data_IF_953461399084
#
_entry.id   IF_953461399084
#
_cell.length_a   1.000
_cell.length_b   1.000
_cell.length_c   1.000
_cell.angle_alpha   90.00
_cell.angle_beta   90.00
_cell.angle_gamma   90.00
#
_symmetry.space_group_name_H-M   'P 1'
#
loop_
_entity.id
_entity.type
_entity.pdbx_description
1 polymer ?
#
# COMPACT_ATOMS: atom_id res chain seq x y z
N UNK A 1 3.61 -4.80 -30.57
CA UNK A 1 3.36 -3.02 -31.35
C UNK A 1 4.14 -2.37 -30.57
N UNK A 2 5.19 -1.23 -31.74
CA UNK A 2 6.29 -0.49 -31.21
C UNK A 2 5.81 0.65 -30.46
N UNK A 3 4.25 0.94 -31.45
CA UNK A 3 3.81 2.37 -31.35
C UNK A 3 4.52 3.50 -31.77
N UNK A 4 3.88 4.21 -31.91
CA UNK A 4 4.34 5.84 -33.09
C UNK A 4 5.53 6.40 -32.79
N UNK A 5 5.96 6.02 -31.88
CA UNK A 5 7.10 7.04 -31.06
C UNK A 5 8.52 6.00 -31.08
N UNK A 6 9.85 6.23 -31.95
CA UNK A 6 10.62 4.76 -31.47
C UNK A 6 11.46 5.17 -30.12
N UNK A 7 11.65 4.05 -30.05
CA UNK A 7 12.17 3.88 -28.29
C UNK A 7 10.87 4.01 -26.86
N UNK A 8 10.66 5.27 -27.19
CA UNK A 8 9.48 5.17 -26.00
C UNK A 8 7.89 4.38 -26.35
N UNK A 9 7.64 4.49 -27.43
CA UNK A 9 6.95 3.15 -28.04
C UNK A 9 5.38 3.91 -27.12
N UNK A 10 4.41 3.33 -26.43
CA UNK A 10 3.60 4.02 -25.94
C UNK A 10 3.27 4.33 -24.84
N UNK A 11 4.34 5.25 -24.16
CA UNK A 11 4.73 5.31 -22.90
C UNK A 11 3.77 6.59 -22.24
N UNK A 12 3.39 7.33 -23.11
CA UNK A 12 2.49 8.47 -23.01
C UNK A 12 1.04 8.26 -22.75
N UNK A 13 0.80 7.23 -23.78
CA UNK A 13 -0.80 7.57 -23.73
C UNK A 13 -0.92 6.03 -22.73
N UNK A 14 -0.22 5.49 -22.34
CA UNK A 14 -0.27 4.12 -21.38
C UNK A 14 0.17 5.08 -19.82
N UNK A 15 0.75 6.18 -19.59
CA UNK A 15 0.65 6.91 -18.33
C UNK A 15 -1.17 7.23 -18.32
N UNK A 16 -1.11 8.27 -19.36
CA UNK A 16 -2.43 9.17 -19.12
C UNK A 16 -3.55 8.34 -18.90
N UNK A 17 -3.81 7.18 -19.66
CA UNK A 17 -4.81 6.75 -19.38
C UNK A 17 -4.62 4.99 -19.49
N UNK A 18 -4.23 3.71 -18.09
CA UNK A 18 -4.07 2.90 -18.33
C UNK A 18 -5.23 1.55 -18.82
N UNK A 19 -6.16 2.10 -18.04
CA UNK A 19 -7.24 1.13 -18.25
C UNK A 19 -7.72 1.50 -20.30
N UNK A 20 -8.25 2.43 -20.58
CA UNK A 20 -8.45 3.02 -22.00
C UNK A 20 -7.34 2.31 -22.34
N UNK A 21 -6.04 2.36 -22.68
CA UNK A 21 -5.21 1.94 -23.56
C UNK A 21 -5.59 0.41 -23.36
N UNK A 22 -5.44 -0.30 -22.35
CA UNK A 22 -5.28 -1.64 -22.36
C UNK A 22 -6.84 -2.05 -22.87
N UNK A 23 -7.39 -1.75 -23.23
CA UNK A 23 -8.69 -2.08 -23.48
C UNK A 23 -8.86 -1.69 -24.95
N UNK A 24 -8.17 -0.33 -25.67
CA UNK A 24 -7.71 -0.58 -27.14
C UNK A 24 -6.68 -1.83 -27.74
N UNK A 25 -5.43 -1.76 -26.52
CA UNK A 25 -4.75 -2.46 -27.32
C UNK A 25 -4.98 -4.39 -27.20
N UNK A 26 -5.98 -4.92 -26.23
CA UNK A 26 -6.75 -5.94 -26.34
C UNK A 26 -7.73 -5.81 -27.40
N UNK A 27 -8.19 -5.30 -27.70
CA UNK A 27 -9.78 -5.33 -28.97
C UNK A 27 -8.45 -5.11 -30.29
N UNK A 28 -7.27 -4.50 -30.42
CA UNK A 28 -6.55 -4.86 -31.49
C UNK A 28 -5.90 -6.07 -31.59
N UNK A 29 -5.56 -6.51 -30.69
CA UNK A 29 -4.59 -7.85 -30.75
C UNK A 29 -4.56 -8.63 -29.88
N UNK A 30 -6.12 -9.04 -29.52
CA UNK A 30 -6.92 -9.97 -28.14
C UNK A 30 -5.79 -10.12 -27.07
N UNK A 31 -6.24 -11.11 -26.66
CA UNK A 31 -6.12 -11.20 -24.67
C UNK A 31 -4.17 -11.12 -24.79
N UNK A 32 -3.36 -11.31 -25.42
CA UNK A 32 -2.27 -11.52 -25.26
C UNK A 32 -1.50 -10.51 -26.15
N UNK A 33 -0.62 -9.59 -25.65
CA UNK A 33 0.12 -8.82 -26.69
C UNK A 33 1.05 -8.29 -26.08
N UNK A 34 2.54 -7.98 -26.95
CA UNK A 34 3.49 -7.10 -26.53
C UNK A 34 3.45 -5.80 -26.90
N UNK A 35 3.16 -4.90 -25.69
CA UNK A 35 3.98 -3.15 -26.12
C UNK A 35 5.20 -2.58 -25.65
N UNK A 36 5.87 -1.64 -26.87
CA UNK A 36 6.44 -1.15 -26.30
C UNK A 36 6.39 0.03 -25.02
N UNK A 37 7.22 0.30 -24.21
CA UNK A 37 6.24 0.94 -23.22
C UNK A 37 8.15 1.70 -22.92
N UNK A 38 8.51 2.86 -22.79
CA UNK A 38 10.13 3.53 -22.94
C UNK A 38 11.40 2.63 -22.71
N UNK A 39 11.87 2.09 -23.81
CA UNK A 39 12.41 1.13 -24.02
C UNK A 39 12.41 -0.32 -24.01
N UNK A 40 11.82 -0.58 -22.93
CA UNK A 40 11.41 -2.15 -22.55
C UNK A 40 9.81 -2.62 -23.26
N UNK A 41 10.05 -3.29 -23.37
CA UNK A 41 9.02 -4.64 -24.04
C UNK A 41 8.44 -5.17 -23.06
N UNK A 42 6.93 -5.14 -22.74
CA UNK A 42 5.94 -5.48 -21.68
C UNK A 42 5.21 -6.71 -22.70
N UNK A 43 4.87 -7.65 -21.94
CA UNK A 43 3.89 -8.57 -22.34
C UNK A 43 2.51 -8.43 -21.12
N UNK A 44 1.32 -8.14 -21.99
CA UNK A 44 0.13 -8.14 -21.40
C UNK A 44 -0.33 -9.73 -21.33
N UNK A 45 -0.96 -9.78 -20.60
CA UNK A 45 -2.04 -11.04 -20.53
C UNK A 45 -3.33 -10.69 -19.96
N UNK A 46 -4.72 -10.29 -20.30
CA UNK A 46 -5.78 -10.11 -20.39
C UNK A 46 -6.78 -11.13 -20.38
N UNK A 47 -6.33 -12.65 -20.69
CA UNK A 47 -7.74 -13.51 -20.59
C UNK A 47 -7.59 -14.09 -18.67
N UNK A 48 -8.21 -14.06 -17.95
CA UNK A 48 -8.32 -14.33 -16.61
C UNK A 48 -7.85 -15.75 -16.54
N UNK A 49 -8.37 -16.87 -17.92
CA UNK A 49 -7.91 -18.13 -17.53
C UNK A 49 -6.66 -18.43 -17.62
N UNK A 50 -6.15 -17.47 -18.10
CA UNK A 50 -4.00 -17.68 -18.24
C UNK A 50 -3.62 -17.79 -17.27
N UNK A 51 -4.19 -16.57 -16.51
CA UNK A 51 -3.60 -16.53 -14.90
C UNK A 51 -3.04 -17.35 -14.51
N UNK A 52 -3.40 -18.49 -13.99
CA UNK A 52 -2.90 -19.33 -13.08
C UNK A 52 -1.90 -20.06 -13.45
N UNK A 53 -1.65 -20.01 -14.41
CA UNK A 53 -0.43 -21.06 -15.41
C UNK A 53 1.07 -19.80 -14.94
N UNK A 54 0.58 -18.33 -15.52
CA UNK A 54 2.04 -17.24 -15.23
C UNK A 54 2.24 -17.35 -13.73
N UNK A 55 1.08 -16.72 -13.16
CA UNK A 55 1.75 -16.75 -11.61
C UNK A 55 1.95 -17.83 -10.61
N UNK A 56 2.47 -19.17 -11.23
CA UNK A 56 2.65 -20.50 -10.75
C UNK A 56 3.71 -20.85 -11.12
N UNK A 57 4.31 -20.04 -12.03
CA UNK A 57 5.62 -20.25 -12.75
C UNK A 57 6.95 -20.30 -11.67
N UNK A 58 7.67 -21.47 -12.43
CA UNK A 58 9.01 -21.22 -11.18
C UNK A 58 9.50 -19.86 -11.58
N UNK A 59 9.86 -19.61 -9.84
CA UNK A 59 11.13 -18.33 -10.51
C UNK A 59 12.31 -17.81 -11.00
N UNK A 60 12.75 -19.19 -11.35
CA UNK A 60 13.96 -19.12 -12.35
C UNK A 60 13.37 -19.01 -13.67
N UNK A 61 12.02 -18.85 -14.10
CA UNK A 61 11.54 -18.51 -15.51
C UNK A 61 10.53 -16.56 -15.24
N UNK A 62 10.31 -17.16 -14.24
CA UNK A 62 9.36 -15.02 -13.95
C UNK A 62 9.43 -15.19 -12.15
N UNK A 63 10.47 -14.06 -12.57
CA UNK A 63 11.14 -13.07 -11.29
C UNK A 63 10.29 -12.33 -11.06
N UNK A 64 9.73 -11.81 -10.23
CA UNK A 64 9.39 -10.55 -9.52
C UNK A 64 9.91 -10.43 -8.33
N UNK A 65 10.77 -10.61 -7.89
CA UNK A 65 11.43 -10.01 -6.89
C UNK A 65 12.48 -8.79 -7.16
N UNK A 66 13.07 -9.30 -8.31
CA UNK A 66 14.04 -7.85 -8.94
C UNK A 66 13.24 -6.95 -9.26
N UNK A 67 11.77 -7.21 -9.91
CA UNK A 67 11.10 -6.09 -9.78
C UNK A 67 11.00 -5.34 -8.57
N UNK A 68 10.67 -5.89 -7.56
CA UNK A 68 10.07 -5.21 -6.02
C UNK A 68 11.26 -4.73 -5.66
N UNK A 69 12.68 -5.44 -6.05
CA UNK A 69 13.96 -4.57 -5.50
C UNK A 69 14.22 -3.31 -5.59
N UNK A 70 14.15 -3.37 -7.11
CA UNK A 70 14.56 -2.27 -8.08
C UNK A 70 13.33 -0.76 -7.28
N UNK A 71 12.25 -1.01 -7.11
CA UNK A 71 10.77 -0.18 -6.95
C UNK A 71 11.49 0.41 -5.37
N UNK A 72 11.44 -0.49 -4.60
CA UNK A 72 11.29 -0.23 -3.02
C UNK A 72 13.40 0.41 -3.47
N UNK A 73 14.07 0.09 -3.42
CA UNK A 73 15.21 0.91 -4.00
C UNK A 73 15.23 2.13 -4.78
N UNK A 74 14.58 2.82 -5.70
CA UNK A 74 14.40 3.56 -6.54
C UNK A 74 13.07 4.77 -5.47
N UNK A 75 12.16 4.22 -4.91
CA UNK A 75 11.31 5.22 -4.57
C UNK A 75 11.27 5.19 -2.99
N UNK A 76 12.01 4.07 -1.86
CA UNK A 76 11.72 4.24 -0.50
C UNK A 76 13.65 4.36 -0.45
N UNK A 77 14.34 4.65 -1.03
CA UNK A 77 15.90 4.42 -1.34
C UNK A 77 16.67 3.17 -0.10
N UNK A 78 15.96 2.00 -0.12
CA UNK A 78 16.41 1.49 0.51
C UNK A 78 16.94 -0.06 -0.13
N UNK A 79 18.23 -1.07 0.10
CA UNK A 79 18.42 -1.28 -0.20
C UNK A 79 18.69 -2.92 0.19
N UNK A 80 17.74 -4.09 0.10
CA UNK A 80 17.83 -5.06 1.16
C UNK A 80 19.12 -5.90 0.73
N UNK A 81 19.64 -6.35 2.12
CA UNK A 81 20.98 -7.22 2.57
C UNK A 81 20.16 -8.33 1.91
N UNK A 82 21.07 -9.15 1.75
CA UNK A 82 21.03 -10.85 0.88
C UNK A 82 20.25 -11.89 2.05
N UNK A 83 19.26 -12.26 2.43
CA UNK A 83 18.68 -13.10 2.87
C UNK A 83 17.06 -12.33 3.88
N UNK A 84 17.46 -11.08 3.39
CA UNK A 84 15.97 -10.72 4.40
C UNK A 84 14.49 -11.22 3.75
N UNK A 85 14.62 -11.32 2.30
CA UNK A 85 13.54 -11.67 2.03
C UNK A 85 12.61 -12.42 2.55
N UNK A 86 13.43 -13.69 3.09
CA UNK A 86 13.10 -15.05 3.96
C UNK A 86 12.72 -14.37 4.94
N UNK A 87 13.43 -13.48 6.08
CA UNK A 87 13.17 -13.34 6.84
C UNK A 87 11.30 -12.54 7.02
N UNK A 88 11.41 -11.63 5.84
CA UNK A 88 10.64 -10.74 6.06
C UNK A 88 9.08 -11.75 5.60
N UNK A 89 9.00 -12.73 4.90
CA UNK A 89 8.28 -13.78 4.22
C UNK A 89 7.80 -14.59 5.85
N UNK A 90 9.05 -15.02 6.24
CA UNK A 90 8.36 -16.05 7.99
C UNK A 90 7.45 -14.85 8.51
N UNK A 91 8.28 -13.95 8.88
CA UNK A 91 7.73 -12.93 9.77
C UNK A 91 6.30 -12.39 9.44
N UNK A 92 6.37 -12.03 8.58
CA UNK A 92 4.80 -11.62 7.57
C UNK A 92 3.81 -12.61 7.86
N UNK A 93 4.41 -14.25 7.25
CA UNK A 93 3.31 -15.28 7.80
C UNK A 93 3.13 -15.59 9.29
N UNK A 94 3.99 -15.12 9.84
CA UNK A 94 3.70 -15.62 11.70
C UNK A 94 2.75 -14.52 12.19
N UNK A 95 2.69 -13.44 11.55
CA UNK A 95 1.90 -11.95 12.26
C UNK A 95 0.75 -11.76 11.42
N UNK A 96 0.65 -12.16 10.14
CA UNK A 96 -0.18 -11.88 9.42
C UNK A 96 -1.10 -12.97 8.93
N UNK A 97 -1.10 -14.32 9.14
CA UNK A 97 -1.87 -15.54 9.04
C UNK A 97 -2.12 -16.13 10.42
N UNK A 98 -2.99 -16.71 10.63
CA UNK A 98 -3.17 -17.72 11.82
C UNK A 98 -3.73 -17.03 13.00
N UNK A 99 -2.99 -17.47 13.94
CA UNK A 99 -3.50 -16.63 15.44
C UNK A 99 -2.83 -15.32 15.43
N UNK A 100 -1.49 -15.39 14.77
CA UNK A 100 -0.84 -13.68 14.89
C UNK A 100 -1.55 -12.63 13.91
N UNK A 101 -2.79 -13.20 13.16
CA UNK A 101 -3.30 -12.48 12.57
C UNK A 101 -4.69 -12.16 13.57
N UNK A 102 -5.44 -12.54 14.58
CA UNK A 102 -5.67 -12.62 15.18
C UNK A 102 -6.10 -11.45 16.31
N UNK A 103 -4.58 -11.72 16.54
CA UNK A 103 -4.24 -10.86 17.48
C UNK A 103 -4.15 -9.39 16.79
N UNK A 104 -3.30 -9.09 15.62
CA UNK A 104 -3.50 -7.66 15.01
C UNK A 104 -5.21 -7.17 15.00
N UNK A 105 -6.01 -7.94 14.29
CA UNK A 105 -7.30 -7.98 14.56
C UNK A 105 -7.37 -7.14 15.55
N UNK A 106 -7.63 -7.86 16.39
CA UNK A 106 -8.00 -7.13 18.24
C UNK A 106 -6.96 -6.12 18.29
N UNK A 107 -5.78 -5.52 17.83
CA UNK A 107 -4.75 -4.60 17.68
C UNK A 107 -5.44 -3.47 17.52
N UNK A 108 -6.03 -3.49 15.95
CA UNK A 108 -6.54 -2.96 14.92
C UNK A 108 -7.93 -2.50 15.33
N UNK A 109 -8.90 -2.80 16.22
CA UNK A 109 -9.90 -2.77 16.59
C UNK A 109 -9.69 -1.95 18.02
N UNK A 110 -8.92 -2.15 18.75
CA UNK A 110 -8.69 -1.22 20.04
C UNK A 110 -8.46 0.40 19.29
N UNK A 111 -7.60 0.55 18.24
CA UNK A 111 -6.87 1.97 17.90
C UNK A 111 -7.94 2.11 17.30
N UNK A 112 -9.21 1.80 16.25
CA UNK A 112 -10.16 2.18 15.32
C UNK A 112 -11.39 2.72 16.69
N UNK A 113 -11.47 2.22 17.57
CA UNK A 113 -12.24 2.12 18.69
C UNK A 113 -11.36 3.68 19.39
N UNK A 114 -10.00 3.37 19.96
CA UNK A 114 -9.63 4.86 20.42
C UNK A 114 -9.52 5.88 19.60
N UNK A 115 -9.38 6.42 18.37
CA UNK A 115 -9.20 7.07 17.12
C UNK A 115 -10.81 7.38 17.50
N UNK A 116 -12.00 6.96 17.14
CA UNK A 116 -13.22 7.06 16.24
C UNK A 116 -14.20 7.79 17.65
N UNK A 117 -13.71 6.81 18.44
CA UNK A 117 -14.92 7.37 19.73
C UNK A 117 -14.36 7.80 21.00
N UNK A 118 -12.95 8.81 20.61
CA UNK A 118 -12.74 9.41 21.79
C UNK A 118 -12.98 10.82 22.27
N UNK A 119 -14.35 11.59 21.30
CA UNK A 119 -14.45 12.26 21.30
C UNK A 119 -16.14 12.49 21.94
N UNK A 120 -16.92 10.87 21.67
CA UNK A 120 -18.22 10.19 21.73
C UNK A 120 -18.69 10.64 23.37
N UNK A 121 -17.62 10.45 24.48
CA UNK A 121 -18.20 10.27 25.24
C UNK A 121 -18.14 11.78 26.32
N UNK A 122 -17.58 13.10 25.77
CA UNK A 122 -17.38 14.23 26.52
C UNK A 122 -18.37 14.87 26.10
N UNK A 123 -19.68 15.13 27.37
CA UNK A 123 -20.63 16.36 27.40
C UNK A 123 -21.35 17.52 26.48
N UNK A 124 -22.35 17.64 26.33
CA UNK A 124 -23.35 18.22 25.98
C UNK A 124 -22.99 19.14 24.42
N UNK A 125 -21.71 19.22 23.74
CA UNK A 125 -21.53 20.02 22.58
C UNK A 125 -20.73 19.02 21.78
N UNK A 126 -22.05 18.21 21.18
CA UNK A 126 -22.06 17.02 19.74
C UNK A 126 -22.46 18.02 18.84
N UNK A 127 -21.14 18.96 18.36
CA UNK A 127 -21.23 19.32 16.64
C UNK A 127 -21.01 18.85 15.83
N UNK A 128 -21.49 18.54 14.79
CA UNK A 128 -21.35 18.14 13.52
C UNK A 128 -19.99 18.71 12.81
N UNK A 129 -19.07 17.48 12.46
CA UNK A 129 -18.03 17.65 11.91
C UNK A 129 -17.97 17.45 10.54
N UNK A 130 -17.35 18.79 9.97
CA UNK A 130 -17.62 18.23 8.57
C UNK A 130 -15.89 18.06 7.64
N UNK A 131 -15.78 16.94 7.12
CA UNK A 131 -14.62 16.61 6.75
C UNK A 131 -14.80 15.89 5.25
N UNK A 132 -14.45 15.43 4.51
CA UNK A 132 -13.88 15.10 3.27
C UNK A 132 -13.75 13.35 3.53
N UNK A 133 -14.70 12.39 3.20
CA UNK A 133 -14.88 11.42 3.21
C UNK A 133 -13.25 10.52 3.15
N UNK A 134 -12.56 10.93 1.28
CA UNK A 134 -11.40 9.75 1.96
C UNK A 134 -9.91 10.59 2.48
N UNK A 135 -9.91 11.44 3.12
CA UNK A 135 -9.59 12.12 4.19
C UNK A 135 -9.36 11.51 5.49
N UNK A 136 -11.10 11.65 5.64
CA UNK A 136 -11.14 10.92 6.95
C UNK A 136 -10.91 9.48 6.88
N UNK A 137 -11.29 9.03 6.06
CA UNK A 137 -11.40 7.16 5.87
C UNK A 137 -9.64 6.43 6.30
N UNK A 138 -8.95 7.71 5.47
CA UNK A 138 -7.58 7.61 5.31
C UNK A 138 -6.82 7.83 5.70
N UNK A 139 -7.33 8.62 7.12
CA UNK A 139 -6.65 9.41 8.56
C UNK A 139 -6.77 8.22 9.55
N UNK A 140 -7.74 7.76 10.14
CA UNK A 140 -8.04 6.89 10.83
C UNK A 140 -7.64 5.64 10.53
N UNK A 141 -7.84 4.44 8.86
CA UNK A 141 -7.04 3.43 8.60
C UNK A 141 -5.87 3.49 8.95
N UNK A 142 -4.92 4.55 8.35
CA UNK A 142 -3.41 4.64 8.49
C UNK A 142 -3.28 4.31 10.03
N UNK A 143 -3.49 5.61 10.74
CA UNK A 143 -3.24 5.53 12.31
C UNK A 143 -3.46 4.67 13.21
N UNK A 144 -4.64 4.01 12.62
CA UNK A 144 -5.11 2.58 13.40
C UNK A 144 -4.23 0.97 12.89
N UNK A 145 -3.75 1.29 11.67
CA UNK A 145 -2.80 0.37 11.24
C UNK A 145 -1.71 0.36 11.78
N UNK A 146 -0.80 1.67 11.94
CA UNK A 146 0.24 2.24 12.57
C UNK A 146 0.21 1.77 13.62
N UNK A 147 -0.49 2.26 14.21
CA UNK A 147 -0.49 1.64 15.85
C UNK A 147 -0.75 0.61 16.27
N UNK A 148 -1.25 -0.26 15.64
CA UNK A 148 -1.53 -2.19 15.52
C UNK A 148 -0.45 -2.63 15.29
N UNK A 149 0.90 -1.95 14.31
CA UNK A 149 1.63 -2.62 13.50
C UNK A 149 3.06 -2.37 14.46
N UNK A 150 2.61 -1.41 14.63
CA UNK A 150 4.27 -0.18 15.98
C UNK A 150 4.30 -0.42 17.02
N UNK A 151 2.69 -0.61 18.05
CA UNK A 151 2.36 -0.26 19.15
C UNK A 151 2.25 0.81 19.64
N UNK A 152 1.52 0.78 20.82
CA UNK A 152 0.64 1.91 21.70
C UNK A 152 1.79 2.57 22.53
N UNK A 153 1.48 3.74 22.85
CA UNK A 153 2.41 4.10 24.26
C UNK A 153 2.21 3.54 25.47
N UNK A 154 2.97 3.41 26.20
CA UNK A 154 3.03 2.84 27.37
C UNK A 154 2.32 3.62 28.31
N UNK A 155 1.51 2.83 29.34
CA UNK A 155 0.99 3.56 30.62
C UNK A 155 1.87 3.59 31.57
N UNK A 156 2.73 3.11 31.77
CA UNK A 156 4.52 2.97 32.74
C UNK A 156 4.90 4.38 32.85
N UNK A 157 5.25 4.72 30.92
CA UNK A 157 5.54 6.16 30.92
C UNK A 157 4.89 7.51 31.28
N UNK A 158 3.23 7.11 30.74
CA UNK A 158 2.38 8.29 30.91
C UNK A 158 1.29 8.12 31.73
N UNK A 159 1.71 7.33 33.39
CA UNK A 159 0.95 7.35 34.51
C UNK A 159 -0.28 7.03 34.53
N UNK A 160 -1.28 7.08 33.17
CA UNK A 160 -2.76 6.82 33.13
C UNK A 160 -3.07 6.61 31.60
N UNK A 161 -3.59 5.46 31.16
CA UNK A 161 -4.45 5.06 29.99
C UNK A 161 -4.51 5.85 29.52
N UNK A 162 -5.59 7.15 29.81
CA UNK A 162 -6.21 8.17 28.73
C UNK A 162 -4.61 9.29 28.33
N UNK A 163 -3.95 9.37 28.75
CA UNK A 163 -2.80 10.17 28.06
C UNK A 163 -2.07 9.06 27.75
N UNK A 164 -1.64 8.34 27.60
CA UNK A 164 -1.10 6.92 26.88
C UNK A 164 -2.09 7.54 25.26
N UNK A 165 -3.07 7.13 25.28
CA UNK A 165 -4.05 7.14 24.11
C UNK A 165 -4.26 8.82 23.68
N UNK A 166 -4.35 9.79 23.94
CA UNK A 166 -4.03 10.55 23.66
C UNK A 166 -2.72 11.19 22.72
N UNK A 167 -1.51 10.77 23.53
CA UNK A 167 -0.44 10.81 22.70
C UNK A 167 -0.22 10.16 21.79
N UNK A 168 -0.92 8.54 21.42
CA UNK A 168 -1.20 8.05 20.49
C UNK A 168 -1.84 8.11 19.30
N UNK A 169 -3.00 9.35 19.81
CA UNK A 169 -3.66 10.48 19.14
C UNK A 169 -2.96 11.01 18.11
N UNK A 170 -1.94 12.42 18.90
CA UNK A 170 -1.38 13.43 18.28
C UNK A 170 -0.23 12.92 17.57
N UNK A 171 0.60 11.52 18.30
CA UNK A 171 1.85 11.16 17.23
C UNK A 171 1.55 10.72 16.03
N UNK A 172 0.44 9.88 15.78
CA UNK A 172 0.08 8.98 14.58
C UNK A 172 -0.88 10.38 13.85
N UNK A 173 -1.21 11.48 13.92
CA UNK A 173 -2.01 12.53 13.23
C UNK A 173 -1.27 12.84 12.99
N UNK A 174 0.27 13.20 13.48
CA UNK A 174 1.66 14.39 13.00
C UNK A 174 2.02 12.81 11.73
N UNK A 175 2.78 11.85 12.09
CA UNK A 175 2.62 10.81 11.42
C UNK A 175 2.18 10.43 9.72
N UNK A 176 1.11 11.10 10.18
CA UNK A 176 -0.17 11.17 9.28
C UNK A 176 -0.19 11.61 7.89
N UNK A 177 0.22 13.34 8.53
CA UNK A 177 0.39 14.70 7.91
C UNK A 177 2.01 14.49 7.19
N UNK A 178 2.85 14.05 7.83
CA UNK A 178 4.27 13.30 6.89
C UNK A 178 4.31 12.44 5.59
N UNK A 179 3.47 11.72 6.18
CA UNK A 179 3.43 10.22 5.47
C UNK A 179 2.36 10.97 4.18
N UNK A 180 1.49 11.30 4.26
CA UNK A 180 0.82 11.85 2.74
C UNK A 180 1.34 12.98 2.30
N UNK A 181 2.73 13.76 2.63
CA UNK A 181 3.44 14.60 1.97
C UNK A 181 4.09 13.49 0.49
N UNK A 182 4.58 12.47 1.25
CA UNK A 182 5.47 11.24 0.64
C UNK A 182 4.57 10.94 -0.47
N UNK A 183 3.58 10.13 0.23
CA UNK A 183 2.56 9.21 -0.73
C UNK A 183 1.41 10.21 -1.84
N UNK A 184 1.71 11.52 -1.86
CA UNK A 184 0.73 12.22 -3.14
C UNK A 184 1.93 12.24 -4.12
N UNK A 185 3.39 11.90 -3.94
CA UNK A 185 4.56 12.25 -5.13
C UNK A 185 4.59 10.73 -5.58
N UNK A 186 4.11 9.61 -4.35
CA UNK A 186 4.64 8.52 -5.04
C UNK A 186 4.05 7.77 -6.04
N UNK A 187 3.53 8.24 -6.96
CA UNK A 187 3.18 7.85 -8.48
C UNK A 187 4.43 8.55 -9.40
N UNK A 188 4.93 9.63 -9.02
CA UNK A 188 6.24 10.15 -9.74
C UNK A 188 7.33 9.49 -9.30
N UNK A 189 7.35 9.12 -8.29
CA UNK A 189 8.63 7.95 -7.54
C UNK A 189 8.85 6.56 -8.36
N UNK A 190 7.74 6.30 -8.29
CA UNK A 190 7.60 4.51 -8.78
C UNK A 190 8.23 4.82 -10.81
#
# INVERSE_FOLDING_TARGET
DKGPIPWFGHVLEFRKNTAKFLQRMKEKHGDIFTVQLGGFYFHFITDPLSFGSVVKEARTKLDFTKFAEQLVARVFGYRSVESEHKFLQATSTKHLMGDGLVVMTQAMMYNLQNLMLHSVGSGDDKQWQETGLFAYSYNIVFRAGYLALFGNESVKSTRTLDKAKEIDRQHSDELFKEFRKYDQLFPNLA
#
